data_IF_113482052484
#
_entry.id   IF_113482052484
#
_cell.length_a   1.000
_cell.length_b   1.000
_cell.length_c   1.000
_cell.angle_alpha   90.00
_cell.angle_beta   90.00
_cell.angle_gamma   90.00
#
_symmetry.space_group_name_H-M   'P 1'
#
loop_
_entity.id
_entity.type
_entity.pdbx_description
1 polymer ?
#
# COMPACT_ATOMS: atom_id res chain seq x y z
N UNK A 1 -19.81 28.29 -28.16
CA UNK A 1 -20.54 26.93 -27.97
C UNK A 1 -19.84 25.98 -27.61
N UNK A 2 -20.39 25.08 -26.32
CA UNK A 2 -20.51 23.66 -26.08
C UNK A 2 -18.97 22.88 -26.78
N UNK A 3 -18.19 22.46 -25.65
CA UNK A 3 -18.35 22.13 -24.22
C UNK A 3 -17.33 21.19 -24.22
N UNK A 4 -16.89 20.84 -22.79
CA UNK A 4 -16.78 19.84 -22.31
C UNK A 4 -16.04 18.52 -22.92
N UNK A 5 -14.76 18.51 -22.45
CA UNK A 5 -13.41 17.06 -21.88
C UNK A 5 -13.51 17.49 -20.62
N UNK A 6 -14.47 17.33 -19.59
CA UNK A 6 -14.77 16.75 -18.20
C UNK A 6 -14.39 15.51 -18.50
N UNK A 7 -13.11 14.59 -18.37
CA UNK A 7 -13.11 12.89 -18.14
C UNK A 7 -11.53 13.03 -18.11
N UNK A 8 -10.83 13.64 -17.11
CA UNK A 8 -9.28 12.99 -16.57
C UNK A 8 -9.95 12.85 -15.28
N UNK A 9 -10.70 11.74 -15.11
CA UNK A 9 -10.67 11.49 -13.74
C UNK A 9 -9.54 10.77 -13.14
N UNK A 10 -8.33 11.55 -12.38
CA UNK A 10 -7.62 11.15 -11.49
C UNK A 10 -7.68 10.74 -10.42
N UNK A 11 -8.13 9.13 -10.69
CA UNK A 11 -8.53 8.04 -9.35
C UNK A 11 -6.79 7.90 -8.97
N UNK A 12 -6.98 9.44 -8.21
CA UNK A 12 -5.58 8.96 -7.38
C UNK A 12 -5.75 8.51 -5.94
N UNK A 13 -4.87 6.83 -6.24
CA UNK A 13 -5.01 5.59 -5.06
C UNK A 13 -3.91 6.35 -4.24
N UNK A 14 -4.51 7.60 -3.06
CA UNK A 14 -3.75 8.46 -2.39
C UNK A 14 -2.63 7.47 -0.97
N UNK A 15 -2.56 6.46 -1.57
CA UNK A 15 -1.62 6.09 -0.33
C UNK A 15 -0.27 5.09 -1.15
N UNK A 16 0.18 4.87 -2.40
CA UNK A 16 1.40 4.20 -2.74
C UNK A 16 2.26 5.44 -2.84
N UNK A 17 3.60 4.59 -2.25
CA UNK A 17 4.95 5.53 -1.88
C UNK A 17 5.53 3.93 -2.81
N UNK A 18 6.08 5.19 -4.38
CA UNK A 18 7.33 4.52 -4.95
C UNK A 18 8.52 4.11 -4.07
N UNK A 19 9.44 3.08 -3.61
CA UNK A 19 11.12 2.94 -3.04
C UNK A 19 11.49 2.82 -4.36
N UNK A 20 13.19 2.59 -3.48
CA UNK A 20 14.02 2.64 -4.56
C UNK A 20 14.24 0.69 -4.21
N UNK A 21 14.49 0.44 -2.88
CA UNK A 21 14.63 -0.96 -1.99
C UNK A 21 13.69 -1.69 -1.50
N UNK A 22 13.75 -3.15 -1.18
CA UNK A 22 12.55 -3.56 -0.52
C UNK A 22 13.11 -3.14 0.90
N UNK A 23 11.77 -3.27 1.41
CA UNK A 23 10.77 -2.85 2.62
C UNK A 23 11.40 -3.89 3.57
N UNK A 24 10.07 -4.83 2.64
CA UNK A 24 10.26 -6.06 3.65
C UNK A 24 10.54 -7.31 2.46
N UNK A 25 11.77 -8.15 2.85
CA UNK A 25 12.64 -8.93 2.81
C UNK A 25 11.61 -9.94 2.70
N UNK A 26 11.44 -11.06 4.00
CA UNK A 26 10.40 -11.97 3.89
C UNK A 26 8.86 -11.38 4.53
N UNK A 27 7.69 -11.49 3.83
CA UNK A 27 6.63 -11.87 3.63
C UNK A 27 6.02 -12.75 4.84
N UNK A 28 4.63 -12.17 5.44
CA UNK A 28 3.96 -13.12 6.14
C UNK A 28 2.69 -13.58 5.51
N UNK A 29 2.10 -14.52 5.97
CA UNK A 29 0.62 -14.96 5.30
C UNK A 29 -0.24 -14.19 6.38
N UNK A 30 -0.65 -13.17 6.11
CA UNK A 30 -1.93 -12.18 7.34
C UNK A 30 -2.78 -13.04 7.18
N UNK A 31 -3.18 -13.32 8.21
CA UNK A 31 -4.77 -13.88 8.73
C UNK A 31 -5.87 -13.76 7.82
N UNK A 32 -6.03 -12.28 7.30
CA UNK A 32 -6.85 -12.02 6.88
C UNK A 32 -6.93 -11.95 5.43
N UNK A 33 -5.57 -11.82 4.90
CA UNK A 33 -6.05 -12.23 3.08
C UNK A 33 -5.90 -13.30 2.96
N UNK A 34 -6.89 -13.57 1.92
CA UNK A 34 -7.20 -14.88 1.29
C UNK A 34 -6.74 -14.67 -0.02
N UNK A 35 -6.78 -16.21 -0.57
CA UNK A 35 -6.10 -16.37 -1.65
C UNK A 35 -7.98 -16.02 -2.73
N UNK A 36 -7.75 -15.85 -3.61
CA UNK A 36 -8.29 -15.53 -4.72
C UNK A 36 -8.87 -13.97 -5.37
N UNK A 37 -10.01 -13.37 -6.11
CA UNK A 37 -10.20 -12.31 -6.49
C UNK A 37 -10.94 -11.23 -5.64
N UNK A 38 -9.88 -10.34 -5.57
CA UNK A 38 -10.37 -8.93 -5.28
C UNK A 38 -10.63 -7.62 -5.96
N UNK A 39 -11.48 -6.86 -5.44
CA UNK A 39 -12.13 -5.97 -6.92
C UNK A 39 -12.01 -4.33 -5.81
N UNK A 40 -11.66 -3.09 -6.72
CA UNK A 40 -11.51 -2.20 -6.13
C UNK A 40 -12.65 -1.61 -6.49
N UNK A 41 -12.54 0.00 -5.83
CA UNK A 41 -14.29 0.62 -6.33
C UNK A 41 -14.47 0.96 -7.55
N UNK A 42 -13.25 0.74 -8.52
CA UNK A 42 -13.27 1.17 -10.22
C UNK A 42 -13.55 -0.01 -10.61
N UNK A 43 -14.01 -1.30 -10.07
CA UNK A 43 -14.18 -2.24 -10.80
C UNK A 43 -13.47 -3.01 -11.34
N UNK A 44 -12.47 -2.54 -11.02
CA UNK A 44 -10.68 -3.64 -11.45
C UNK A 44 -10.62 -4.99 -10.08
N UNK A 45 -10.32 -5.85 -11.13
CA UNK A 45 -10.30 -7.45 -10.19
C UNK A 45 -8.13 -7.30 -9.99
N UNK A 46 -8.02 -8.07 -9.24
CA UNK A 46 -6.57 -8.75 -8.94
C UNK A 46 -6.96 -10.13 -8.12
N UNK A 47 -6.31 -11.24 -8.59
CA UNK A 47 -6.35 -12.03 -7.53
C UNK A 47 -4.92 -12.15 -6.98
N UNK A 48 -4.86 -12.72 -5.59
CA UNK A 48 -3.99 -12.51 -4.83
C UNK A 48 -3.86 -14.08 -4.60
N UNK A 49 -3.15 -15.00 -4.77
CA UNK A 49 -2.38 -16.44 -3.90
C UNK A 49 -1.11 -16.32 -2.93
N UNK A 50 -1.36 -16.79 -2.40
CA UNK A 50 0.15 -16.75 -1.78
C UNK A 50 1.49 -18.50 -1.87
N UNK A 51 2.43 -17.66 -2.01
CA UNK A 51 3.18 -18.78 -2.42
C UNK A 51 4.79 -18.28 -1.26
N UNK A 52 4.29 -19.86 -0.60
CA UNK A 52 4.90 -20.50 0.18
C UNK A 52 6.57 -20.40 0.45
N UNK A 53 6.72 -20.66 -1.28
CA UNK A 53 8.50 -20.53 -1.14
C UNK A 53 8.93 -19.26 -1.28
N UNK A 54 8.38 -18.34 -1.51
CA UNK A 54 8.18 -17.10 -1.90
C UNK A 54 8.12 -16.00 -0.59
N UNK A 55 7.33 -16.68 0.39
CA UNK A 55 7.40 -15.69 1.36
C UNK A 55 6.06 -14.38 0.75
N UNK A 56 5.83 -14.63 -0.13
CA UNK A 56 5.06 -13.59 -0.43
C UNK A 56 3.62 -13.77 -1.23
N UNK A 57 2.69 -12.90 -1.68
CA UNK A 57 1.48 -13.02 -2.40
C UNK A 57 2.08 -12.47 -3.27
N UNK A 58 1.77 -13.70 -4.80
CA UNK A 58 1.71 -13.34 -6.28
C UNK A 58 0.15 -12.62 -6.42
N UNK A 59 0.53 -11.81 -7.27
CA UNK A 59 -0.86 -11.09 -7.44
C UNK A 59 -0.70 -11.11 -9.11
N UNK A 60 -1.93 -11.17 -9.54
CA UNK A 60 -2.36 -12.19 -10.97
C UNK A 60 -2.14 -10.78 -11.96
N UNK A 61 -2.59 -9.50 -11.71
CA UNK A 61 -2.21 -8.10 -12.28
C UNK A 61 -0.20 -8.13 -12.23
N UNK A 62 0.59 -9.10 -12.18
CA UNK A 62 2.10 -8.86 -12.28
C UNK A 62 2.69 -8.53 -10.79
N UNK A 63 3.94 -9.08 -10.67
CA UNK A 63 4.17 -9.10 -9.16
C UNK A 63 3.73 -9.35 -8.47
N UNK A 64 4.81 -9.22 -7.26
CA UNK A 64 4.76 -9.81 -5.58
C UNK A 64 4.30 -8.89 -4.75
N UNK A 65 3.68 -8.93 -3.62
CA UNK A 65 3.53 -8.30 -2.18
C UNK A 65 4.26 -9.26 -1.30
N UNK A 66 4.78 -8.81 -0.32
CA UNK A 66 5.19 -8.93 0.89
C UNK A 66 4.36 -8.09 2.43
N UNK A 67 4.04 -9.09 3.27
CA UNK A 67 3.54 -8.18 4.16
C UNK A 67 4.47 -8.29 5.46
N UNK A 68 5.14 -7.14 6.28
CA UNK A 68 5.44 -7.31 7.09
C UNK A 68 4.42 -6.44 8.65
N UNK A 69 3.86 -7.25 9.65
CA UNK A 69 3.36 -6.80 10.65
C UNK A 69 3.54 -5.18 10.73
N UNK A 70 2.50 -4.46 10.96
CA UNK A 70 3.62 -3.12 11.95
C UNK A 70 2.59 -2.75 13.44
N UNK A 71 2.54 -1.69 13.60
CA UNK A 71 1.45 -1.16 15.02
C UNK A 71 0.11 -1.08 14.74
N UNK A 72 -0.66 -1.59 16.01
CA UNK A 72 -2.11 -1.57 15.81
C UNK A 72 -3.02 -2.33 14.88
N UNK A 73 -2.01 -3.62 14.18
CA UNK A 73 -2.94 -4.38 13.82
C UNK A 73 -2.58 -4.44 11.80
N UNK A 74 -2.35 -3.25 11.68
CA UNK A 74 -1.64 -2.73 10.36
C UNK A 74 -0.39 -3.95 10.00
N UNK A 75 -0.22 -3.77 8.19
CA UNK A 75 0.89 -4.66 8.09
C UNK A 75 1.35 -3.61 6.78
N UNK A 76 2.84 -3.71 6.93
CA UNK A 76 3.61 -2.83 5.61
C UNK A 76 3.19 -3.82 4.44
N UNK A 77 2.71 -3.29 3.57
CA UNK A 77 2.54 -4.11 2.00
C UNK A 77 3.67 -3.39 1.26
N UNK A 78 4.68 -4.37 0.76
CA UNK A 78 5.73 -3.87 -0.29
C UNK A 78 5.75 -5.04 -1.14
N UNK A 79 4.84 -4.33 -2.71
CA UNK A 79 4.17 -4.74 -3.73
C UNK A 79 5.60 -4.37 -4.72
N UNK A 80 6.15 -5.02 -5.27
CA UNK A 80 7.38 -5.35 -6.20
C UNK A 80 6.99 -5.91 -7.74
N UNK A 81 6.67 -4.89 -8.20
CA UNK A 81 6.43 -4.92 -9.88
C UNK A 81 7.64 -4.12 -10.95
N UNK A 82 7.01 -3.35 -11.63
CA UNK A 82 7.73 -2.34 -12.74
C UNK A 82 7.96 -1.35 -11.84
N UNK A 83 7.04 -0.89 -10.83
CA UNK A 83 7.83 -0.55 -10.36
C UNK A 83 7.13 -0.94 -8.47
N UNK A 84 7.81 -0.67 -7.16
CA UNK A 84 8.06 -1.14 -6.06
C UNK A 84 7.48 0.03 -5.19
N UNK A 85 6.10 -0.31 -4.46
CA UNK A 85 5.41 0.50 -4.14
C UNK A 85 5.06 -0.15 -2.73
N UNK A 86 5.09 0.86 -1.81
CA UNK A 86 5.07 0.47 -0.10
C UNK A 86 3.41 1.34 0.38
N UNK A 87 2.64 0.74 0.82
CA UNK A 87 1.50 0.81 1.86
C UNK A 87 1.76 0.65 2.95
N UNK A 88 0.82 1.39 4.32
CA UNK A 88 -0.14 1.05 5.37
C UNK A 88 -1.33 -0.20 4.82
N UNK A 89 -1.13 -1.83 5.45
CA UNK A 89 -2.59 -2.05 4.89
C UNK A 89 -3.28 -2.59 6.47
N UNK A 90 -4.66 -2.73 6.54
CA UNK A 90 -5.35 -3.47 7.36
C UNK A 90 -6.03 -4.36 6.34
N UNK A 91 -6.01 -5.33 7.53
CA UNK A 91 -6.72 -6.99 6.37
C UNK A 91 -7.64 -7.36 6.69
N UNK A 92 -8.41 -8.02 6.50
CA UNK A 92 -9.54 -8.52 6.94
C UNK A 92 -10.61 -9.27 5.92
N UNK A 93 -10.77 -10.78 6.29
CA UNK A 93 -11.46 -11.43 5.12
C UNK A 93 -12.33 -10.64 4.00
N UNK A 94 -12.67 -10.40 4.52
CA UNK A 94 -13.82 -9.80 3.37
C UNK A 94 -13.27 -8.06 2.44
N UNK A 95 -12.10 -7.38 3.08
CA UNK A 95 -11.55 -6.34 2.78
C UNK A 95 -10.06 -5.96 3.49
N UNK A 96 -9.08 -5.12 2.50
CA UNK A 96 -8.16 -5.44 2.38
C UNK A 96 -8.26 -3.76 2.12
N UNK A 97 -8.12 -2.77 3.48
CA UNK A 97 -7.79 -1.54 3.75
C UNK A 97 -6.82 -0.44 3.55
N UNK A 98 -6.25 0.11 2.53
CA UNK A 98 -4.91 1.04 2.52
C UNK A 98 -5.41 1.95 3.20
N UNK A 99 -4.21 2.81 3.82
CA UNK A 99 -4.13 3.44 4.60
C UNK A 99 -3.15 4.64 5.12
N UNK A 100 -3.41 5.82 5.19
CA UNK A 100 -2.15 7.09 5.65
C UNK A 100 -3.20 7.93 6.01
N UNK A 101 -1.47 8.90 6.83
CA UNK A 101 -2.20 9.72 7.98
C UNK A 101 -2.75 11.22 7.45
N UNK A 102 -2.51 12.43 7.73
CA UNK A 102 -3.14 13.48 7.13
C UNK A 102 -1.60 14.16 6.69
N UNK A 103 -1.40 14.54 5.21
CA UNK A 103 0.00 14.92 4.29
C UNK A 103 0.44 15.54 5.31
N UNK A 104 0.35 16.86 6.32
CA UNK A 104 1.12 17.80 6.78
C UNK A 104 1.82 16.87 8.29
N UNK A 105 0.91 15.67 8.59
CA UNK A 105 2.00 14.53 9.61
C UNK A 105 2.88 13.60 8.95
N UNK A 106 2.33 13.06 7.81
CA UNK A 106 3.01 12.43 6.99
C UNK A 106 3.96 12.83 6.74
N UNK A 107 4.28 14.76 6.12
CA UNK A 107 5.76 14.36 5.59
C UNK A 107 6.48 14.88 6.90
N UNK A 108 5.56 15.45 8.45
CA UNK A 108 6.88 15.40 9.42
C UNK A 108 6.94 14.26 10.02
N UNK A 109 6.44 13.39 9.68
CA UNK A 109 7.27 11.94 9.80
C UNK A 109 8.00 11.50 8.99
N UNK A 110 7.90 11.61 7.84
CA UNK A 110 9.37 11.31 7.06
C UNK A 110 10.59 12.16 7.48
N UNK A 111 10.44 13.79 7.95
CA UNK A 111 11.37 14.57 7.92
C UNK A 111 11.98 14.15 9.03
N UNK A 112 11.63 13.71 10.58
CA UNK A 112 11.88 13.32 11.74
C UNK A 112 12.73 12.35 11.71
N UNK A 113 12.37 11.07 10.84
CA UNK A 113 13.15 9.52 10.34
C UNK A 113 14.43 10.28 9.23
N UNK A 114 14.64 10.62 8.96
CA UNK A 114 15.40 11.30 7.83
C UNK A 114 14.84 10.53 6.57
N UNK A 115 13.97 10.40 6.00
CA UNK A 115 13.00 10.09 4.52
C UNK A 115 12.63 11.95 4.28
N UNK A 116 12.03 11.40 2.96
CA UNK A 116 11.59 12.53 2.44
C UNK A 116 10.51 11.73 1.34
N UNK A 117 9.30 12.77 0.89
CA UNK A 117 8.06 12.33 0.25
C UNK A 117 8.03 13.13 -0.67
N UNK A 118 8.44 13.08 -2.09
CA UNK A 118 8.32 13.68 -2.91
C UNK A 118 6.78 13.61 -3.64
N UNK A 119 6.22 14.75 -4.19
CA UNK A 119 4.98 14.89 -5.17
C UNK A 119 4.99 14.72 -6.05
N UNK A 120 3.69 13.76 -6.32
CA UNK A 120 3.37 12.82 -8.07
C UNK A 120 2.20 12.05 -8.10
N UNK A 121 1.96 11.52 -8.99
CA UNK A 121 0.87 10.67 -9.28
C UNK A 121 0.83 9.32 -8.37
N UNK A 122 2.30 8.89 -8.32
CA UNK A 122 2.76 8.42 -6.92
C UNK A 122 3.44 8.90 -6.59
N UNK A 123 3.19 8.92 -4.53
CA UNK A 123 4.44 9.60 -3.71
C UNK A 123 5.82 8.82 -4.35
N UNK A 124 6.56 9.33 -3.99
CA UNK A 124 8.21 8.79 -3.58
C UNK A 124 8.79 9.09 -2.25
N UNK A 125 8.72 8.08 -1.61
CA UNK A 125 9.39 8.07 -0.36
C UNK A 125 10.80 7.39 -0.47
N UNK A 126 11.32 8.38 -0.39
CA UNK A 126 13.15 8.32 -0.53
C UNK A 126 13.46 8.35 0.36
N UNK A 127 14.77 7.47 1.17
CA UNK A 127 15.71 7.12 2.33
C UNK A 127 16.63 6.18 2.30
N UNK A 128 17.20 6.09 3.10
CA UNK A 128 17.83 4.39 3.16
C UNK A 128 16.89 3.94 4.36
N UNK A 129 16.89 2.33 3.87
CA UNK A 129 16.12 1.15 4.09
C UNK A 129 15.40 1.64 5.60
N UNK A 130 16.28 1.79 6.70
CA UNK A 130 15.89 1.86 8.03
C UNK A 130 15.17 3.13 8.15
N UNK A 131 15.72 4.15 7.42
CA UNK A 131 14.54 5.50 7.40
C UNK A 131 13.11 5.38 7.36
N UNK A 132 13.29 4.64 6.09
CA UNK A 132 11.57 4.49 5.56
C UNK A 132 10.62 3.31 6.13
N UNK A 133 11.30 2.56 6.68
CA UNK A 133 10.72 1.18 7.59
C UNK A 133 10.55 2.09 8.69
N UNK A 134 11.29 3.30 9.38
CA UNK A 134 10.99 3.79 10.85
C UNK A 134 9.93 4.66 10.57
N UNK A 135 9.87 5.41 9.10
CA UNK A 135 8.92 6.06 8.49
C UNK A 135 7.85 5.25 8.68
N UNK A 136 7.37 3.84 8.23
CA UNK A 136 6.27 3.65 7.84
C UNK A 136 5.87 3.09 9.19
N UNK A 137 6.70 2.45 10.38
CA UNK A 137 6.33 2.49 11.35
C UNK A 137 5.58 3.60 12.26
N UNK A 138 6.03 4.46 12.24
CA UNK A 138 5.89 5.79 13.29
C UNK A 138 4.32 6.03 12.52
N UNK A 139 3.98 5.96 10.76
CA UNK A 139 2.76 5.81 10.59
C UNK A 139 1.33 4.74 11.08
N UNK A 140 2.17 3.53 11.44
CA UNK A 140 0.99 2.57 11.66
C UNK A 140 1.09 2.83 13.10
N UNK A 141 1.28 3.50 13.87
CA UNK A 141 0.99 3.67 15.12
C UNK A 141 0.46 4.97 15.67
N UNK A 142 -0.14 5.47 14.55
CA UNK A 142 -1.34 6.65 14.45
C UNK A 142 -2.29 6.16 14.56
N UNK A 143 -3.04 7.06 15.35
CA UNK A 143 -4.75 6.78 15.47
C UNK A 143 -5.53 7.43 14.47
N UNK A 144 -5.06 8.60 13.92
CA UNK A 144 -5.65 9.66 12.53
C UNK A 144 -5.61 8.84 11.23
N UNK A 145 -5.38 7.52 11.29
CA UNK A 145 -5.22 6.70 9.72
C UNK A 145 -6.54 7.25 8.83
N UNK A 146 -6.53 7.77 7.67
CA UNK A 146 -7.77 7.88 6.90
C UNK A 146 -7.57 6.78 5.93
N UNK A 147 -8.21 6.45 5.57
CA UNK A 147 -8.41 5.28 4.09
C UNK A 147 -8.15 6.07 2.91
N UNK A 148 -6.93 5.21 2.13
CA UNK A 148 -7.07 6.06 0.94
C UNK A 148 -6.74 5.15 -0.62
N UNK A 149 -7.59 3.96 0.03
CA UNK A 149 -8.25 2.92 -1.06
C UNK A 149 -8.61 1.79 -0.12
N UNK A 150 -8.82 0.86 -1.12
CA UNK A 150 -9.80 -0.39 -0.50
C UNK A 150 -9.93 -1.53 -1.72
N UNK A 151 -9.79 -2.76 -1.27
CA UNK A 151 -10.22 -4.04 -2.01
C UNK A 151 -11.00 -4.78 -1.30
N UNK A 152 -12.17 -5.41 -2.13
CA UNK A 152 -13.40 -5.84 -1.20
C UNK A 152 -13.08 -7.38 -2.18
N UNK A 153 -13.52 -8.50 -1.15
CA UNK A 153 -13.21 -9.88 -1.96
C UNK A 153 -14.64 -10.28 -2.47
N UNK A 154 -14.50 -11.10 -3.82
CA UNK A 154 -15.17 -11.24 -4.49
C UNK A 154 -15.38 -12.43 -4.58
N UNK A 155 -16.59 -12.47 -4.41
CA UNK A 155 -17.25 -14.41 -3.71
C UNK A 155 -17.32 -14.73 -2.68
N UNK A 156 -17.30 -16.27 -2.35
CA UNK A 156 -17.93 -16.12 -0.84
C UNK A 156 -16.39 -16.61 -0.15
#
# INVERSE_FOLDING_TARGET
MRGWVVALTVLSLSACYQVQVPVVDKGVRAPGVADGTWRRDDGTEVGLSWDEAAQAYRVSAGGVVRLAPAANGLYVADYQAERRIVLLLRASPRELVFLAPPEPVEKGLAAVHGAAIKAGPIKLLNGDVQAVAATLGAMAARPDLAEAGRLTRVGP
#
